data_IF_128477308134
#
_entry.id   IF_128477308134
#
_cell.length_a   1.000
_cell.length_b   1.000
_cell.length_c   1.000
_cell.angle_alpha   90.00
_cell.angle_beta   90.00
_cell.angle_gamma   90.00
#
_symmetry.space_group_name_H-M   'P 1'
#
loop_
_entity.id
_entity.type
_entity.pdbx_description
1 polymer ?
#
# COMPACT_ATOMS: atom_id res chain seq x y z
N UNK A 1 1.84 15.93 1.48
CA UNK A 1 2.81 16.63 1.34
C UNK A 1 2.23 17.74 1.40
N UNK A 2 1.45 18.76 0.69
CA UNK A 2 1.51 20.26 1.12
C UNK A 2 0.01 19.98 2.20
N UNK A 3 -0.36 19.54 2.45
CA UNK A 3 -1.02 19.04 3.80
C UNK A 3 -0.40 18.95 5.02
N UNK A 4 0.85 18.31 5.23
CA UNK A 4 1.54 18.48 6.19
C UNK A 4 2.17 19.75 6.40
N UNK A 5 2.60 20.45 4.68
CA UNK A 5 3.45 21.74 5.10
C UNK A 5 2.74 22.81 6.26
N UNK A 6 1.23 22.67 5.34
CA UNK A 6 0.09 23.53 6.01
C UNK A 6 -0.14 23.33 7.16
N UNK A 7 -0.71 22.25 7.92
CA UNK A 7 -0.49 21.77 9.36
C UNK A 7 1.03 22.30 10.21
N UNK A 8 2.17 21.78 9.47
CA UNK A 8 3.06 22.29 10.60
C UNK A 8 3.56 23.63 10.60
N UNK A 9 2.93 24.77 9.51
CA UNK A 9 3.33 25.48 9.51
C UNK A 9 2.04 26.46 10.54
N UNK A 10 0.55 25.87 10.59
CA UNK A 10 -0.24 26.44 11.53
C UNK A 10 0.02 25.86 13.13
N UNK A 11 0.72 25.29 13.27
CA UNK A 11 0.79 24.36 14.54
C UNK A 11 2.34 24.88 15.34
N UNK A 12 3.17 25.40 14.38
CA UNK A 12 4.42 26.04 14.36
C UNK A 12 5.28 24.93 14.84
N UNK A 13 5.75 23.84 13.88
CA UNK A 13 6.17 22.08 13.44
C UNK A 13 6.58 22.46 12.37
N UNK A 14 7.54 23.66 11.28
CA UNK A 14 7.56 23.80 9.84
C UNK A 14 8.65 22.69 9.88
N UNK A 15 9.46 23.03 10.96
CA UNK A 15 11.14 21.85 10.88
C UNK A 15 10.73 20.25 10.51
N UNK A 16 10.05 19.85 11.63
CA UNK A 16 9.27 18.22 11.65
C UNK A 16 8.54 17.80 10.13
N UNK A 17 7.80 19.12 9.65
CA UNK A 17 6.68 18.65 8.49
C UNK A 17 8.02 18.76 7.13
N UNK A 18 8.54 19.72 7.04
CA UNK A 18 9.56 19.52 6.52
C UNK A 18 10.75 18.54 6.30
N UNK A 19 11.05 18.40 7.80
CA UNK A 19 11.93 16.73 7.54
C UNK A 19 11.01 14.96 7.00
N UNK A 20 9.52 15.15 7.30
CA UNK A 20 8.78 14.51 7.28
C UNK A 20 8.58 14.58 5.21
N UNK A 21 8.49 15.48 4.79
CA UNK A 21 8.72 15.55 3.05
C UNK A 21 9.87 15.20 2.72
N UNK A 22 10.72 15.73 3.43
CA UNK A 22 11.88 15.24 2.44
C UNK A 22 11.83 13.66 2.75
N UNK A 23 11.75 12.75 3.78
CA UNK A 23 11.70 11.37 3.90
C UNK A 23 10.71 10.88 3.13
N UNK A 24 9.51 11.58 2.57
CA UNK A 24 8.23 11.12 1.43
C UNK A 24 9.25 11.06 -0.03
N UNK A 25 9.61 12.29 -0.11
CA UNK A 25 10.60 12.26 -1.54
C UNK A 25 11.50 11.14 -1.82
N UNK A 26 12.48 11.33 -0.71
CA UNK A 26 13.58 10.04 -0.57
C UNK A 26 12.98 8.35 -0.64
N UNK A 27 12.00 8.42 -0.51
CA UNK A 27 11.48 6.90 -0.73
C UNK A 27 10.72 6.93 -1.94
N UNK A 28 10.07 8.21 -2.65
CA UNK A 28 9.83 8.19 -3.92
C UNK A 28 10.85 8.19 -4.86
N UNK A 29 12.10 8.77 -4.61
CA UNK A 29 12.87 8.36 -5.59
C UNK A 29 13.91 7.82 -5.63
N UNK A 30 14.68 6.96 -4.33
CA UNK A 30 14.92 5.84 -3.70
C UNK A 30 13.76 4.42 -5.07
N UNK A 31 12.68 4.69 -5.19
CA UNK A 31 11.62 3.46 -5.64
C UNK A 31 12.21 3.96 -7.55
N UNK A 32 11.97 5.53 -7.83
CA UNK A 32 11.91 5.96 -8.82
C UNK A 32 13.36 5.37 -9.64
N UNK A 33 14.61 5.66 -9.34
CA UNK A 33 15.43 5.26 -9.36
C UNK A 33 15.68 3.97 -10.05
N UNK A 34 14.64 2.54 -9.57
CA UNK A 34 15.04 1.45 -9.90
C UNK A 34 13.77 1.65 -10.98
N UNK A 35 12.91 1.96 -10.18
CA UNK A 35 11.49 1.36 -11.39
C UNK A 35 11.01 1.87 -13.04
N UNK A 36 12.14 3.23 -12.70
CA UNK A 36 12.00 3.96 -14.38
C UNK A 36 12.81 2.87 -15.11
N UNK A 37 13.91 1.86 -14.72
CA UNK A 37 14.35 1.17 -15.65
C UNK A 37 13.86 0.33 -16.14
N UNK A 38 12.55 -0.02 -15.60
CA UNK A 38 11.54 -1.35 -16.32
C UNK A 38 10.49 -0.04 -17.26
N UNK A 39 10.37 -0.79 -18.34
CA UNK A 39 9.79 -0.46 -19.75
C UNK A 39 8.38 -0.57 -19.05
N UNK A 40 7.58 0.73 -19.39
CA UNK A 40 5.95 0.56 -18.84
C UNK A 40 4.85 -0.75 -18.88
N UNK A 41 5.67 -1.38 -20.33
CA UNK A 41 4.50 -2.46 -20.73
C UNK A 41 5.32 -4.27 -20.74
N UNK A 42 6.22 -3.59 -19.04
CA UNK A 42 7.25 -5.05 -18.33
C UNK A 42 6.56 -4.38 -16.71
N UNK A 43 6.40 -3.25 -16.70
CA UNK A 43 5.83 -3.34 -15.29
C UNK A 43 4.47 -4.25 -14.84
N UNK A 44 4.82 -4.32 -13.53
CA UNK A 44 3.53 -5.78 -12.82
C UNK A 44 2.63 -5.34 -12.86
N UNK A 45 1.32 -6.32 -12.80
CA UNK A 45 0.17 -5.67 -13.44
C UNK A 45 -0.47 -6.03 -11.83
N UNK A 46 -0.91 -4.96 -11.23
CA UNK A 46 -1.13 -5.52 -9.44
C UNK A 46 -2.92 -5.02 -9.48
N UNK A 47 -3.71 -5.60 -8.82
CA UNK A 47 -5.17 -5.15 -8.44
C UNK A 47 -4.68 -4.81 -6.76
N UNK A 48 -5.33 -3.97 -6.76
CA UNK A 48 -5.59 -2.96 -5.15
C UNK A 48 -7.56 -3.77 -4.32
N UNK A 49 -7.15 -4.77 -4.03
CA UNK A 49 -8.63 -4.95 -2.92
C UNK A 49 -8.40 -3.77 -1.83
N UNK A 50 -9.43 -3.27 -2.03
CA UNK A 50 -9.67 -2.19 -0.56
C UNK A 50 -10.18 -2.98 0.84
N UNK A 51 -11.41 -2.65 0.98
CA UNK A 51 -12.40 -3.30 2.42
C UNK A 51 -12.72 -4.30 1.98
N UNK A 52 -12.80 -4.63 0.65
CA UNK A 52 -13.82 -6.17 -0.13
C UNK A 52 -13.46 -6.50 -1.27
N UNK A 53 -13.29 -7.66 -1.36
CA UNK A 53 -12.65 -8.24 -2.69
C UNK A 53 -12.65 -7.66 -3.87
N UNK A 54 -13.78 -7.26 -4.63
CA UNK A 54 -14.32 -6.33 -5.47
C UNK A 54 -14.02 -4.91 -5.33
N UNK A 55 -13.72 -4.20 -4.13
CA UNK A 55 -13.74 -3.00 -3.67
C UNK A 55 -12.80 -2.46 -4.15
N UNK A 56 -12.35 -1.29 -5.03
CA UNK A 56 -11.39 -1.23 -5.73
C UNK A 56 -10.83 0.25 -5.91
N UNK A 57 -9.72 0.89 -6.49
CA UNK A 57 -8.70 1.84 -7.23
C UNK A 57 -9.32 2.71 -8.16
N UNK A 58 -9.97 3.87 -7.86
CA UNK A 58 -10.26 4.83 -9.13
C UNK A 58 -9.01 5.54 -9.30
N UNK A 59 -8.70 6.20 -10.24
CA UNK A 59 -7.58 7.07 -10.94
C UNK A 59 -8.04 8.42 -10.08
N UNK A 60 -8.83 9.08 -9.64
CA UNK A 60 -9.01 10.11 -8.48
C UNK A 60 -8.57 9.93 -6.98
N UNK A 61 -7.75 8.50 -6.67
CA UNK A 61 -7.62 8.02 -5.25
C UNK A 61 -6.30 7.73 -5.20
N UNK A 62 -6.09 8.25 -3.57
CA UNK A 62 -4.67 7.69 -3.03
C UNK A 62 -3.91 6.80 -3.14
N UNK A 63 -5.05 5.48 -3.44
CA UNK A 63 -4.51 4.07 -3.74
C UNK A 63 -3.64 4.23 -5.30
N UNK A 64 -4.31 5.17 -5.91
CA UNK A 64 -3.63 4.96 -7.38
C UNK A 64 -2.58 5.92 -7.54
N UNK A 65 -2.50 7.33 -6.77
CA UNK A 65 -1.00 7.75 -6.73
C UNK A 65 0.30 6.91 -6.06
N UNK A 66 0.09 6.10 -4.83
CA UNK A 66 0.97 5.29 -4.19
C UNK A 66 1.75 4.37 -5.30
N UNK A 67 0.58 3.65 -5.91
CA UNK A 67 0.79 2.55 -6.09
C UNK A 67 1.25 2.30 -7.99
N UNK A 68 0.91 4.06 -8.53
CA UNK A 68 1.98 4.06 -9.48
C UNK A 68 3.57 4.55 -9.14
N UNK A 69 3.70 5.11 -7.65
CA UNK A 69 4.77 5.44 -6.91
C UNK A 69 5.62 4.22 -6.60
N UNK A 70 4.85 3.01 -6.37
CA UNK A 70 5.60 1.93 -6.41
C UNK A 70 5.99 1.30 -7.63
N UNK A 71 5.54 1.69 -8.80
CA UNK A 71 5.64 1.37 -10.00
C UNK A 71 5.06 0.06 -10.59
N UNK A 72 3.68 -0.43 -10.12
CA UNK A 72 2.96 -0.84 -10.44
C UNK A 72 2.12 -0.10 -11.38
N UNK A 73 1.52 -1.47 -12.33
CA UNK A 73 0.57 -0.73 -13.13
C UNK A 73 -0.77 -1.38 -12.71
N UNK A 74 -1.93 -0.54 -11.68
CA UNK A 74 -2.79 -0.35 -11.09
C UNK A 74 -4.03 -0.91 -11.93
N UNK A 75 -4.27 -2.54 -12.31
CA UNK A 75 -5.40 -2.43 -13.16
C UNK A 75 -6.95 -2.20 -13.30
N UNK A 76 -7.33 -1.13 -12.14
CA UNK A 76 -8.77 -1.07 -12.32
C UNK A 76 -8.24 0.40 -12.02
N UNK A 77 -7.36 0.77 -12.23
CA UNK A 77 -7.34 2.51 -12.44
C UNK A 77 -7.23 3.04 -14.14
N UNK A 78 -8.06 3.79 -14.52
CA UNK A 78 -8.62 4.30 -15.85
C UNK A 78 -9.56 3.65 -16.61
N UNK A 79 -10.00 1.84 -15.48
CA UNK A 79 -11.45 1.43 -16.17
C UNK A 79 -12.46 1.69 -15.66
N UNK A 80 -13.79 1.60 -16.24
CA UNK A 80 -14.76 2.54 -15.91
C UNK A 80 -15.33 1.29 -14.77
N UNK A 81 -15.91 1.67 -13.85
CA UNK A 81 -16.11 1.04 -12.29
C UNK A 81 -17.72 1.16 -11.93
N UNK A 82 -18.36 0.66 -11.29
CA UNK A 82 -19.84 0.85 -10.50
C UNK A 82 -19.25 1.54 -9.22
N UNK A 83 -19.80 2.58 -9.24
CA UNK A 83 -19.52 3.70 -8.18
C UNK A 83 -21.19 3.30 -7.03
N UNK A 84 -21.08 2.91 -5.93
CA UNK A 84 -22.06 2.30 -4.89
C UNK A 84 -21.48 3.08 -3.14
N UNK A 85 -22.57 4.20 -3.19
CA UNK A 85 -22.26 4.84 -1.15
C UNK A 85 -20.75 5.56 -1.82
N UNK A 86 -20.27 5.88 -2.84
CA UNK A 86 -18.69 6.99 -2.91
C UNK A 86 -17.81 5.60 -2.73
N UNK A 87 -17.79 4.65 -3.47
CA UNK A 87 -16.80 3.25 -3.46
C UNK A 87 -16.73 3.01 -4.52
N UNK A 88 -15.86 2.75 -5.31
CA UNK A 88 -15.37 1.95 -6.65
C UNK A 88 -15.64 0.57 -6.73
N UNK A 89 -16.44 -0.13 -7.20
CA UNK A 89 -16.25 -1.85 -7.00
C UNK A 89 -16.07 -1.84 -8.44
N UNK A 90 -15.21 -3.37 -9.04
CA UNK A 90 -15.16 -4.44 -10.39
C UNK A 90 -16.20 -4.85 -10.21
N UNK A 91 -16.20 -5.82 -11.21
CA UNK A 91 -17.06 -6.69 -11.29
C UNK A 91 -15.66 -8.21 -11.42
N UNK A 92 -16.63 -9.26 -10.86
CA UNK A 92 -15.76 -10.21 -10.92
C UNK A 92 -14.79 -10.49 -12.20
N UNK A 93 -15.95 -10.73 -12.97
CA UNK A 93 -15.68 -10.53 -14.34
C UNK A 93 -14.17 -9.78 -14.91
N UNK A 94 -14.41 -8.67 -14.47
CA UNK A 94 -13.47 -7.66 -15.02
C UNK A 94 -12.36 -7.98 -14.62
N UNK A 95 -12.03 -8.40 -13.04
CA UNK A 95 -10.81 -9.29 -12.32
C UNK A 95 -10.14 -10.51 -12.97
N UNK A 96 -11.05 -11.15 -13.38
CA UNK A 96 -11.08 -11.94 -14.58
C UNK A 96 -10.19 -11.70 -15.69
N UNK A 97 -10.87 -10.44 -16.49
CA UNK A 97 -10.10 -9.95 -17.67
C UNK A 97 -9.10 -9.46 -17.41
N UNK A 98 -8.79 -8.82 -16.41
CA UNK A 98 -7.39 -7.61 -16.20
C UNK A 98 -6.59 -9.21 -15.88
N UNK A 99 -6.77 -10.34 -15.04
CA UNK A 99 -5.75 -11.01 -14.72
C UNK A 99 -4.66 -10.76 -13.61
N UNK A 100 -4.50 -10.46 -12.84
CA UNK A 100 -3.60 -9.42 -12.30
C UNK A 100 -2.76 -10.49 -11.77
N UNK A 101 -1.06 -10.16 -12.47
CA UNK A 101 -0.04 -10.91 -11.53
C UNK A 101 0.41 -10.71 -9.94
N UNK A 102 -0.09 -9.42 -9.64
CA UNK A 102 -0.10 -9.61 -7.86
C UNK A 102 -1.62 -8.84 -7.34
N UNK A 103 -1.99 -9.57 -6.01
CA UNK A 103 -2.94 -8.69 -5.61
C UNK A 103 -2.65 -8.27 -4.01
N UNK A 104 -3.03 -6.75 -3.75
CA UNK A 104 -2.74 -6.60 -2.36
C UNK A 104 -3.86 -6.19 -2.11
N UNK A 105 -4.48 -6.56 -0.71
CA UNK A 105 -5.19 -6.46 -0.22
C UNK A 105 -5.44 -5.71 1.18
N UNK A 106 -6.50 -4.41 1.30
CA UNK A 106 -6.33 -3.47 2.81
C UNK A 106 -6.72 -5.09 3.74
N UNK A 107 -7.27 -5.71 3.99
CA UNK A 107 -7.94 -6.13 4.93
C UNK A 107 -7.80 -8.13 4.83
N UNK A 108 -7.41 -8.81 5.85
CA UNK A 108 -7.02 -10.05 6.18
C UNK A 108 -8.47 -10.57 5.61
N UNK A 109 -9.45 -10.06 6.06
CA UNK A 109 -11.11 -10.76 5.56
C UNK A 109 -10.85 -10.68 3.74
N UNK A 110 -10.63 -9.73 3.18
CA UNK A 110 -10.64 -9.37 1.72
C UNK A 110 -9.64 -10.62 1.31
N UNK A 111 -8.37 -10.57 1.77
CA UNK A 111 -7.59 -11.69 1.52
C UNK A 111 -7.92 -12.96 1.45
N UNK A 112 -8.68 -13.06 2.76
CA UNK A 112 -8.52 -14.69 2.89
C UNK A 112 -9.68 -15.12 2.11
N UNK A 113 -10.80 -13.83 1.85
CA UNK A 113 -12.11 -14.20 1.10
C UNK A 113 -11.55 -14.49 -0.71
N UNK A 114 -10.56 -13.62 -1.19
CA UNK A 114 -9.94 -13.86 -2.72
C UNK A 114 -9.21 -15.39 -2.55
N UNK A 115 -8.58 -15.83 -1.52
CA UNK A 115 -7.58 -16.94 -1.42
C UNK A 115 -8.61 -18.51 -1.49
N UNK A 116 -10.07 -18.34 -0.37
CA UNK A 116 -10.80 -19.49 -0.62
C UNK A 116 -11.76 -19.48 -1.46
N UNK A 117 -11.88 -18.05 -2.40
CA UNK A 117 -13.60 -18.53 -3.14
C UNK A 117 -12.81 -19.18 -4.22
N UNK A 118 -13.28 -20.41 -5.02
CA UNK A 118 -12.78 -21.29 -5.67
C UNK A 118 -12.75 -20.21 -6.94
N UNK A 119 -13.94 -19.17 -7.34
CA UNK A 119 -13.96 -18.40 -8.59
C UNK A 119 -12.79 -17.47 -8.77
N UNK A 120 -11.84 -17.07 -7.60
CA UNK A 120 -10.64 -16.37 -7.63
C UNK A 120 -9.46 -17.29 -8.42
N UNK A 121 -9.33 -18.44 -8.10
CA UNK A 121 -8.55 -19.70 -8.79
C UNK A 121 -7.82 -19.51 -10.16
N UNK A 122 -8.49 -19.20 -11.61
CA UNK A 122 -8.41 -18.90 -12.32
C UNK A 122 -7.54 -17.66 -12.75
N UNK A 123 -7.12 -16.48 -11.71
CA UNK A 123 -6.52 -15.19 -11.81
C UNK A 123 -4.60 -15.75 -11.41
N UNK A 124 -3.98 -15.07 -12.29
CA UNK A 124 -2.59 -15.25 -11.47
C UNK A 124 -1.95 -15.23 -10.38
N UNK A 125 -2.17 -13.98 -10.11
CA UNK A 125 -1.84 -13.92 -8.59
C UNK A 125 -1.88 -14.84 -7.59
N UNK A 126 -3.24 -15.42 -7.54
CA UNK A 126 -4.12 -16.50 -6.87
C UNK A 126 -3.11 -18.01 -7.39
N UNK A 127 -3.27 -18.50 -8.19
CA UNK A 127 -2.53 -19.23 -8.77
C UNK A 127 -0.72 -19.55 -8.43
N UNK A 128 -0.22 -18.68 -8.63
CA UNK A 128 1.58 -18.07 -7.51
C UNK A 128 1.35 -17.74 -6.80
N UNK A 129 0.59 -18.16 -5.68
CA UNK A 129 0.69 -17.35 -4.25
C UNK A 129 0.41 -15.81 -4.05
N UNK A 130 0.66 -14.77 -4.78
CA UNK A 130 1.10 -13.72 -5.04
C UNK A 130 0.06 -12.66 -4.32
N UNK A 131 -1.01 -13.06 -3.46
CA UNK A 131 -2.10 -12.06 -2.58
C UNK A 131 -1.40 -12.28 -1.33
N UNK A 132 -0.92 -10.88 -0.90
CA UNK A 132 -1.11 -9.71 -0.14
C UNK A 132 -1.49 -9.48 1.00
N UNK A 133 -1.93 -8.92 2.18
CA UNK A 133 -2.06 -8.24 3.17
C UNK A 133 -1.06 -6.60 2.81
N UNK A 134 -1.76 -5.90 2.79
CA UNK A 134 -1.05 -4.11 3.27
C UNK A 134 -0.89 -4.15 5.01
N UNK A 135 0.69 -4.02 4.62
CA UNK A 135 1.00 -3.74 6.49
C UNK A 135 -0.39 -2.69 6.77
N UNK A 136 -0.11 -2.37 8.09
CA UNK A 136 -0.95 -1.94 9.54
C UNK A 136 -0.29 -1.23 10.44
N UNK A 137 -0.04 -0.20 10.44
CA UNK A 137 0.67 0.63 11.43
C UNK A 137 -0.52 0.94 12.68
N UNK A 138 -0.35 2.35 12.52
CA UNK A 138 -1.45 3.33 13.63
C UNK A 138 -2.23 3.11 12.49
N UNK A 139 -2.19 3.49 11.53
CA UNK A 139 -3.45 3.44 10.09
C UNK A 139 -3.19 2.32 9.23
N UNK A 140 -3.74 2.05 8.58
CA UNK A 140 -3.84 1.09 7.24
C UNK A 140 -2.82 1.77 6.24
N UNK A 141 -2.04 1.40 5.55
CA UNK A 141 -0.66 1.86 4.52
C UNK A 141 -1.03 2.44 3.95
N UNK A 142 -1.19 3.56 3.08
CA UNK A 142 -1.88 4.44 1.94
C UNK A 142 -3.40 4.73 1.87
N UNK A 143 -3.66 4.75 3.11
CA UNK A 143 -5.46 4.88 3.09
C UNK A 143 -5.23 6.49 3.33
N UNK A 144 -6.37 7.30 2.83
CA UNK A 144 -6.54 8.58 3.05
C UNK A 144 -6.36 9.27 4.27
N UNK A 145 -5.32 10.04 4.89
CA UNK A 145 -5.23 10.31 5.82
C UNK A 145 -3.94 9.77 6.81
N UNK A 146 -3.49 8.87 6.24
CA UNK A 146 -2.16 7.79 6.81
C UNK A 146 -0.86 8.51 6.18
N UNK A 147 -0.37 9.29 7.21
CA UNK A 147 1.21 9.64 7.29
C UNK A 147 1.83 8.13 6.78
N UNK A 148 1.36 7.22 7.11
CA UNK A 148 2.68 6.17 6.63
C UNK A 148 2.47 5.30 4.88
N UNK A 149 2.23 6.19 4.78
CA UNK A 149 1.77 6.05 3.16
C UNK A 149 3.49 6.10 2.44
N UNK A 150 4.59 6.73 2.54
CA UNK A 150 5.91 6.35 2.15
C UNK A 150 6.18 4.71 2.40
N UNK A 151 6.15 4.05 3.78
CA UNK A 151 6.17 2.84 3.69
C UNK A 151 5.32 1.84 3.02
N UNK A 152 3.84 2.49 2.44
CA UNK A 152 3.15 1.98 1.22
C UNK A 152 3.73 1.48 0.47
N UNK A 153 4.25 2.84 0.03
CA UNK A 153 5.20 2.65 -1.66
C UNK A 153 6.43 1.95 -1.51
N UNK A 154 7.30 1.76 -0.87
CA UNK A 154 8.51 1.15 -0.69
C UNK A 154 8.01 -0.38 -0.61
N UNK A 155 7.00 -0.93 0.58
CA UNK A 155 6.80 -2.02 0.76
C UNK A 155 6.27 -2.58 -0.64
N UNK A 156 5.66 -2.10 -1.14
CA UNK A 156 4.72 -2.28 -2.39
C UNK A 156 5.82 -2.99 -3.91
N UNK A 157 6.89 -1.67 -3.63
CA UNK A 157 7.58 -1.98 -4.98
C UNK A 157 9.01 -3.47 -4.00
N UNK A 158 9.37 -3.70 -2.78
CA UNK A 158 9.70 -4.60 -2.41
C UNK A 158 9.23 -6.23 -2.61
N UNK A 159 8.01 -5.80 -2.11
CA UNK A 159 6.92 -6.89 -2.46
C UNK A 159 6.97 -7.58 -3.99
N UNK A 160 6.59 -5.80 -5.12
CA UNK A 160 5.82 -6.83 -6.15
C UNK A 160 7.74 -7.20 -6.86
N UNK A 161 8.64 -6.33 -6.60
CA UNK A 161 9.68 -6.61 -7.20
C UNK A 161 11.22 -7.02 -6.39
N UNK A 162 10.98 -8.03 -5.75
CA UNK A 162 12.00 -8.83 -4.38
C UNK A 162 13.45 -8.59 -5.14
N UNK A 163 13.48 -9.11 -6.47
CA UNK A 163 15.34 -9.26 -6.59
C UNK A 163 15.46 -7.86 -6.45
N UNK A 164 15.05 -6.61 -7.17
CA UNK A 164 15.66 -5.45 -7.44
C UNK A 164 15.63 -4.46 -5.88
N UNK A 165 14.44 -5.21 -5.27
CA UNK A 165 14.70 -4.13 -4.04
C UNK A 165 15.24 -4.92 -2.61
N UNK A 166 16.00 -6.38 -2.99
CA UNK A 166 15.97 -6.68 -2.23
C UNK A 166 17.15 -6.57 -0.89
N UNK A 167 17.66 -5.74 -1.35
CA UNK A 167 18.46 -4.44 -0.12
C UNK A 167 17.42 -3.66 0.76
N UNK A 168 16.78 -3.51 0.30
CA UNK A 168 15.97 -2.73 1.25
C UNK A 168 15.26 -4.00 2.17
N UNK A 169 15.28 -3.53 3.65
CA UNK A 169 15.06 -4.03 5.50
C UNK A 169 13.36 -3.12 5.33
N UNK A 170 12.32 -3.72 5.42
CA UNK A 170 11.44 -3.18 5.78
C UNK A 170 11.30 -2.65 7.02
N UNK A 171 11.87 -3.56 8.30
CA UNK A 171 11.81 -4.11 9.79
C UNK A 171 12.56 -2.62 9.63
N UNK A 172 13.71 -2.67 9.64
CA UNK A 172 14.52 -0.77 9.75
C UNK A 172 13.86 -0.03 8.94
N UNK A 173 13.37 -0.09 7.99
CA UNK A 173 12.34 1.39 7.18
C UNK A 173 11.45 1.99 8.36
N UNK A 174 10.20 0.54 8.82
CA UNK A 174 9.62 0.83 9.89
C UNK A 174 9.82 1.10 11.66
N UNK A 175 11.33 0.86 12.45
CA UNK A 175 11.70 1.17 12.94
C UNK A 175 12.23 2.83 12.91
N UNK A 176 12.66 3.25 11.82
CA UNK A 176 13.10 4.58 11.59
C UNK A 176 12.24 5.42 11.34
N UNK A 177 10.93 4.91 10.59
CA UNK A 177 10.00 5.78 10.45
C UNK A 177 9.54 6.51 11.72
N UNK A 178 8.98 5.24 12.58
CA UNK A 178 8.60 5.03 14.36
C UNK A 178 9.38 5.83 15.08
N UNK A 179 10.49 5.69 14.92
CA UNK A 179 11.64 6.55 16.01
C UNK A 179 11.50 8.17 15.46
N UNK A 180 11.87 8.02 14.56
CA UNK A 180 11.70 10.01 13.73
C UNK A 180 10.57 10.66 13.60
N UNK A 181 9.55 10.47 13.56
CA UNK A 181 8.23 10.50 13.14
C UNK A 181 7.41 10.65 14.27
N UNK A 182 7.20 9.32 15.01
CA UNK A 182 6.44 9.52 16.37
C UNK A 182 6.98 9.65 17.61
N UNK A 183 8.62 9.75 17.48
CA UNK A 183 9.27 9.43 18.90
C UNK A 183 8.92 8.04 19.39
N UNK A 184 8.92 7.34 18.64
CA UNK A 184 8.46 6.09 19.47
C UNK A 184 9.20 4.87 18.87
N UNK A 185 9.95 3.72 19.98
CA UNK A 185 10.75 2.95 19.58
C UNK A 185 9.71 1.77 19.63
N UNK A 186 9.39 0.79 18.29
CA UNK A 186 8.72 -0.67 18.25
C UNK A 186 9.37 -1.58 18.61
N UNK A 187 8.93 -2.34 19.46
CA UNK A 187 9.68 -4.03 19.93
C UNK A 187 9.70 -4.67 18.24
N UNK A 188 10.46 -5.66 18.47
CA UNK A 188 10.54 -6.60 17.07
C UNK A 188 9.15 -7.00 16.92
N UNK A 189 8.40 -7.39 17.84
CA UNK A 189 6.83 -7.98 17.87
C UNK A 189 5.91 -7.06 17.54
N UNK A 190 6.28 -5.88 17.51
CA UNK A 190 5.45 -4.39 17.02
C UNK A 190 6.24 -4.60 15.84
N UNK A 191 7.09 -4.51 15.39
CA UNK A 191 7.25 -4.20 13.63
C UNK A 191 7.20 -5.38 12.79
N UNK A 192 7.01 -6.85 13.58
CA UNK A 192 6.27 -7.96 13.19
C UNK A 192 5.12 -8.23 12.49
N UNK A 193 3.98 -7.61 13.62
CA UNK A 193 2.47 -6.55 13.63
C UNK A 193 2.33 -6.07 12.87
N UNK A 194 3.07 -4.90 12.76
CA UNK A 194 2.70 -3.72 11.64
C UNK A 194 2.92 -4.42 10.25
N UNK A 195 3.90 -5.10 9.97
CA UNK A 195 4.30 -5.96 8.53
C UNK A 195 3.10 -6.77 8.16
N UNK A 196 2.82 -7.55 9.64
CA UNK A 196 1.82 -8.57 9.22
C UNK A 196 0.19 -8.20 8.87
N UNK A 197 0.34 -6.49 8.94
CA UNK A 197 -1.33 -5.96 8.68
C UNK A 197 -1.80 -6.31 9.95
N UNK A 198 -1.53 -7.02 10.97
CA UNK A 198 -2.15 -6.76 12.30
C UNK A 198 -2.54 -5.40 13.14
N UNK A 199 -1.60 -4.64 12.87
CA UNK A 199 -1.59 -3.29 12.88
C UNK A 199 -1.39 -2.79 14.74
N UNK A 200 -1.36 -1.89 15.07
CA UNK A 200 -0.92 -1.10 16.24
C UNK A 200 -1.74 -1.03 17.26
N UNK A 201 -2.99 -1.07 16.97
CA UNK A 201 -3.99 -0.49 17.34
C UNK A 201 -4.81 -1.75 18.09
N UNK A 202 -5.24 -1.49 19.49
CA UNK A 202 -6.21 -2.50 20.27
C UNK A 202 -7.13 -2.68 20.04
N UNK A 203 -7.69 -3.94 19.65
CA UNK A 203 -9.01 -4.33 19.01
C UNK A 203 -10.29 -3.17 20.10
N UNK A 204 -11.15 -2.58 19.73
CA UNK A 204 -11.93 -1.95 20.22
C UNK A 204 -12.84 -3.16 21.14
N UNK A 205 -12.32 -3.10 22.70
CA UNK A 205 -13.08 -3.86 23.50
C UNK A 205 -12.02 -4.13 24.78
N UNK A 206 -10.94 -4.58 24.43
CA UNK A 206 -10.27 -4.73 25.09
C UNK A 206 -9.29 -3.27 26.01
N UNK A 207 -9.95 -2.99 27.42
CA UNK A 207 -9.20 -2.36 28.01
C UNK A 207 -8.91 -2.72 29.32
#
# INVERSE_FOLDING_TARGET
QRAISIIGEAIGRKEEAEAFNRYYNDVIQRVSEVVDTIPEDRRVRMYHAENQALRTTHSSTLPADWSRAAGVVNVSVGEELNLVNNDYYASLEQVLLWNPEVIIANENSAMKYILGNPQWSGIEAVQKGRVYQLPHGISRWGHPGSVETPLAILWTAKTVYPELFGHIDMEKEVEYFYREFFGYRLSPEMVQQVLSGEGLRKPKGEV
#
